data_IF_748961080472
#
_entry.id   IF_748961080472
#
_cell.length_a   1.000
_cell.length_b   1.000
_cell.length_c   1.000
_cell.angle_alpha   90.00
_cell.angle_beta   90.00
_cell.angle_gamma   90.00
#
_symmetry.space_group_name_H-M   'P 1'
#
loop_
_entity.id
_entity.type
_entity.pdbx_description
1 polymer ?
#
# COMPACT_ATOMS: atom_id res chain seq x y z
N UNK A 1 59.75 8.47 8.13
CA UNK A 1 59.47 8.91 6.99
C UNK A 1 58.75 7.52 6.23
N UNK A 2 57.10 7.65 5.69
CA UNK A 2 56.51 6.49 5.63
C UNK A 2 56.81 6.22 4.21
N UNK A 3 56.50 4.46 4.34
CA UNK A 3 56.18 4.08 2.93
C UNK A 3 55.27 2.82 3.24
N UNK A 4 54.11 3.87 2.38
CA UNK A 4 52.66 2.73 2.51
C UNK A 4 52.05 2.57 1.35
N UNK A 5 52.13 0.89 1.08
CA UNK A 5 51.44 0.54 0.29
C UNK A 5 49.89 -0.38 0.11
N UNK A 6 49.54 0.61 -0.62
CA UNK A 6 48.01 0.64 -0.54
C UNK A 6 47.60 1.30 -2.17
N UNK A 7 48.03 0.46 -3.30
CA UNK A 7 47.38 0.87 -4.32
C UNK A 7 47.13 -0.59 -5.50
N UNK A 8 46.85 -1.47 -5.14
CA UNK A 8 46.71 -2.47 -5.91
C UNK A 8 45.49 -3.26 -5.84
N UNK A 9 44.36 -3.11 -4.81
CA UNK A 9 43.21 -3.58 -4.87
C UNK A 9 41.71 -2.94 -5.30
N UNK A 10 42.01 -2.11 -6.31
CA UNK A 10 41.16 -1.22 -6.90
C UNK A 10 40.21 -1.20 -8.23
N UNK A 11 41.90 -2.12 -8.88
CA UNK A 11 41.72 -2.08 -10.48
C UNK A 11 41.94 -3.61 -11.11
N UNK A 12 42.44 -4.49 -10.04
CA UNK A 12 42.49 -5.40 -10.88
C UNK A 12 40.88 -6.13 -10.89
N UNK A 13 39.64 -5.55 -11.06
CA UNK A 13 38.27 -5.95 -11.13
C UNK A 13 38.04 -6.18 -12.88
N UNK A 14 38.92 -5.37 -13.40
CA UNK A 14 38.38 -4.90 -14.51
C UNK A 14 38.43 -6.22 -15.53
N UNK A 15 40.04 -7.30 -15.56
CA UNK A 15 40.45 -7.87 -16.36
C UNK A 15 40.12 -9.34 -15.93
N UNK A 16 39.49 -9.93 -15.59
CA UNK A 16 39.33 -11.00 -15.29
C UNK A 16 37.99 -12.16 -14.81
N UNK A 17 36.64 -11.54 -15.52
CA UNK A 17 35.36 -11.74 -15.58
C UNK A 17 34.89 -12.36 -16.54
N UNK A 18 34.90 -13.75 -16.86
CA UNK A 18 33.98 -14.34 -17.83
C UNK A 18 32.57 -14.51 -16.62
N UNK A 19 31.68 -13.29 -18.11
CA UNK A 19 30.24 -13.46 -17.46
C UNK A 19 29.82 -15.00 -17.07
N UNK A 20 29.91 -15.34 -15.77
CA UNK A 20 28.99 -16.44 -15.28
C UNK A 20 27.98 -15.77 -15.02
N UNK A 21 27.07 -16.78 -15.26
CA UNK A 21 25.41 -16.25 -14.55
C UNK A 21 25.20 -15.95 -13.28
N UNK A 22 25.52 -14.90 -12.83
CA UNK A 22 24.76 -14.13 -11.83
C UNK A 22 22.83 -14.41 -11.85
N UNK A 23 22.03 -14.55 -10.73
CA UNK A 23 21.07 -14.28 -10.83
C UNK A 23 20.65 -13.21 -10.97
N UNK A 24 18.84 -12.64 -11.19
CA UNK A 24 18.61 -11.26 -10.92
C UNK A 24 19.11 -10.47 -9.48
N UNK A 25 18.84 -11.50 -8.98
CA UNK A 25 18.77 -11.58 -7.30
C UNK A 25 20.60 -10.94 -7.13
N UNK A 26 21.26 -11.79 -7.54
CA UNK A 26 22.99 -11.04 -7.27
C UNK A 26 23.29 -10.09 -8.20
N UNK A 27 22.81 -9.53 -8.86
CA UNK A 27 22.68 -8.34 -9.42
C UNK A 27 21.95 -7.16 -8.59
N UNK A 28 21.07 -7.50 -7.77
CA UNK A 28 20.52 -6.50 -7.09
C UNK A 28 21.28 -6.37 -5.58
N UNK A 29 21.68 -7.44 -5.13
CA UNK A 29 22.58 -7.30 -3.98
C UNK A 29 24.42 -6.53 -4.45
N UNK A 30 24.69 -6.78 -5.40
CA UNK A 30 26.17 -6.20 -5.57
C UNK A 30 25.73 -4.56 -5.96
N UNK A 31 24.45 -4.05 -6.42
CA UNK A 31 24.18 -2.72 -6.61
C UNK A 31 23.88 -1.99 -5.49
N UNK A 32 23.36 -3.23 -4.17
CA UNK A 32 22.95 -2.32 -2.67
C UNK A 32 24.43 -1.99 -1.89
N UNK A 33 24.77 -2.51 -2.27
CA UNK A 33 26.63 -2.55 -1.93
C UNK A 33 27.44 -1.17 -2.47
N UNK A 34 26.80 -1.23 -3.58
CA UNK A 34 27.57 -0.08 -4.20
C UNK A 34 27.02 0.90 -4.01
N UNK A 35 25.68 1.58 -3.40
CA UNK A 35 25.07 2.35 -3.01
C UNK A 35 25.40 2.62 -1.59
N UNK A 36 25.26 1.68 -0.95
CA UNK A 36 25.29 1.99 0.67
C UNK A 36 27.02 2.86 0.89
N UNK A 37 28.31 2.58 -0.52
CA UNK A 37 28.92 2.87 0.39
C UNK A 37 29.10 4.52 -0.47
N UNK A 38 28.18 5.03 -1.48
CA UNK A 38 27.82 6.28 -2.48
C UNK A 38 27.29 6.99 -1.11
N UNK A 39 26.13 6.52 -0.10
CA UNK A 39 25.55 7.42 0.31
C UNK A 39 26.35 7.70 1.36
N UNK A 40 26.90 6.73 2.30
CA UNK A 40 28.52 7.17 3.29
C UNK A 40 29.10 8.19 2.52
N UNK A 41 29.39 8.32 1.32
CA UNK A 41 30.32 9.53 0.82
C UNK A 41 30.09 10.94 1.20
N UNK A 42 28.48 10.61 0.49
CA UNK A 42 27.84 12.01 0.47
C UNK A 42 27.34 12.57 2.03
N UNK A 43 27.07 11.94 2.84
CA UNK A 43 27.30 12.98 4.48
C UNK A 43 28.18 12.38 5.11
N UNK A 44 29.65 13.46 4.13
CA UNK A 44 31.00 13.65 4.65
C UNK A 44 31.62 13.09 5.73
N UNK A 45 30.75 11.42 5.67
CA UNK A 45 32.21 10.56 6.34
C UNK A 45 32.96 10.28 4.79
N UNK A 46 34.50 11.15 5.37
CA UNK A 46 35.49 10.67 4.34
C UNK A 46 35.74 8.76 5.10
N UNK A 47 35.67 8.15 3.51
CA UNK A 47 36.03 6.89 3.71
C UNK A 47 37.57 6.60 3.32
N UNK A 48 37.99 6.70 4.65
CA UNK A 48 39.61 6.69 4.31
C UNK A 48 40.24 7.40 3.25
N UNK A 49 40.12 8.63 3.57
CA UNK A 49 40.78 9.36 2.61
C UNK A 49 41.10 9.34 0.88
N UNK A 50 40.03 8.27 0.54
CA UNK A 50 39.51 8.49 -0.74
C UNK A 50 39.59 9.86 -2.03
N UNK A 51 39.56 10.54 -2.58
CA UNK A 51 38.87 11.28 -3.12
C UNK A 51 37.76 11.08 -4.47
N UNK A 52 36.82 10.94 -4.59
CA UNK A 52 35.52 10.52 -5.10
C UNK A 52 35.36 11.52 -5.91
N UNK A 53 35.24 10.91 -7.03
CA UNK A 53 35.16 11.34 -8.53
C UNK A 53 33.55 11.51 -9.03
N UNK A 54 32.93 13.05 -8.50
CA UNK A 54 31.90 13.22 -8.31
C UNK A 54 30.97 13.34 -10.25
N UNK A 55 32.05 13.65 -10.68
CA UNK A 55 31.46 13.48 -12.27
C UNK A 55 31.28 11.57 -12.76
N UNK A 56 31.75 10.72 -12.70
CA UNK A 56 31.07 9.78 -12.64
C UNK A 56 29.99 8.92 -11.63
N UNK A 57 30.12 9.94 -10.46
CA UNK A 57 28.86 9.59 -9.55
C UNK A 57 27.67 10.18 -10.12
N UNK A 58 27.45 11.28 -10.55
CA UNK A 58 26.30 11.80 -11.24
C UNK A 58 26.10 11.19 -12.53
N UNK A 59 26.70 10.77 -13.87
CA UNK A 59 26.98 9.90 -15.18
C UNK A 59 26.18 8.60 -14.09
N UNK A 60 26.78 7.89 -13.39
CA UNK A 60 26.14 6.32 -13.23
C UNK A 60 24.57 6.91 -12.42
N UNK A 61 24.33 7.90 -11.68
CA UNK A 61 22.86 8.59 -11.30
C UNK A 61 21.80 8.70 -12.24
N UNK A 62 22.79 9.38 -13.64
CA UNK A 62 22.23 9.24 -14.40
C UNK A 62 21.27 8.12 -15.56
N UNK A 63 22.57 6.82 -14.93
CA UNK A 63 22.18 5.66 -15.66
C UNK A 63 20.83 5.00 -15.19
N UNK A 64 21.51 5.36 -13.49
CA UNK A 64 20.66 4.47 -12.60
C UNK A 64 18.99 5.04 -13.10
N UNK A 65 19.01 6.36 -13.06
CA UNK A 65 17.70 7.29 -13.51
C UNK A 65 17.22 6.53 -14.54
N UNK A 66 17.92 6.71 -15.77
CA UNK A 66 17.41 6.15 -17.01
C UNK A 66 16.91 4.57 -17.34
N UNK A 67 17.09 3.78 -16.06
CA UNK A 67 17.08 2.39 -16.03
C UNK A 67 16.03 2.50 -14.93
N UNK A 68 15.38 3.88 -14.70
CA UNK A 68 14.17 3.60 -13.87
C UNK A 68 14.27 3.28 -11.73
N UNK A 69 15.82 2.74 -12.05
CA UNK A 69 16.09 2.32 -10.78
C UNK A 69 16.36 3.65 -9.63
N UNK A 70 16.16 4.89 -9.86
CA UNK A 70 16.28 5.90 -8.98
C UNK A 70 15.13 6.25 -8.40
N UNK A 71 14.12 6.38 -9.38
CA UNK A 71 12.79 6.82 -8.86
C UNK A 71 12.36 5.08 -8.17
N UNK A 72 12.42 4.09 -8.02
CA UNK A 72 12.70 2.76 -7.26
C UNK A 72 12.99 2.26 -6.36
N UNK A 73 14.60 3.22 -5.88
CA UNK A 73 15.47 3.69 -5.58
C UNK A 73 14.91 4.91 -4.00
N UNK A 74 13.86 5.92 -4.74
CA UNK A 74 13.08 7.01 -3.80
C UNK A 74 11.68 5.97 -3.62
N UNK A 75 11.17 5.09 -4.29
CA UNK A 75 10.77 4.01 -3.53
C UNK A 75 11.08 3.17 -2.54
N UNK A 76 12.58 2.88 -2.89
CA UNK A 76 13.18 2.39 -1.91
C UNK A 76 13.48 3.49 -0.67
N UNK A 77 13.24 4.60 -0.50
CA UNK A 77 12.89 5.06 1.11
C UNK A 77 11.71 4.08 1.70
N UNK A 78 10.95 3.59 0.68
CA UNK A 78 10.12 2.59 1.93
C UNK A 78 10.20 1.15 1.76
N UNK A 79 11.50 1.06 0.60
CA UNK A 79 11.94 -0.59 1.01
C UNK A 79 13.20 -0.52 1.87
N UNK A 80 13.90 0.56 1.75
CA UNK A 80 14.94 0.99 2.83
C UNK A 80 14.26 0.80 4.60
N UNK A 81 12.89 1.65 4.33
CA UNK A 81 12.45 1.33 5.85
C UNK A 81 11.97 0.32 5.79
N UNK A 82 11.15 -0.87 5.31
CA UNK A 82 11.46 -2.16 5.10
C UNK A 82 12.16 -2.97 5.32
N UNK A 83 13.41 -2.36 4.61
CA UNK A 83 15.28 -3.30 4.96
C UNK A 83 16.24 -2.52 6.43
N UNK A 84 15.14 -1.55 6.96
CA UNK A 84 15.99 -0.76 8.07
C UNK A 84 15.59 -2.16 9.57
N UNK A 85 14.92 -3.10 8.96
CA UNK A 85 14.90 -4.18 10.15
C UNK A 85 15.94 -4.93 10.02
N UNK A 86 16.29 -4.86 11.90
CA UNK A 86 17.27 -6.02 11.97
C UNK A 86 17.67 -7.65 11.76
N UNK A 87 18.72 -7.73 10.84
CA UNK A 87 19.39 -8.75 10.50
C UNK A 87 19.12 -10.32 10.84
N UNK A 88 18.28 -10.25 12.25
CA UNK A 88 18.59 -11.54 13.30
C UNK A 88 16.84 -12.51 12.25
N UNK A 89 15.99 -11.67 11.89
CA UNK A 89 15.10 -12.60 11.37
C UNK A 89 15.61 -13.29 9.90
N UNK A 90 15.44 -14.81 10.52
CA UNK A 90 15.25 -16.01 8.99
C UNK A 90 14.60 -15.63 8.19
N UNK A 91 13.26 -15.73 8.57
CA UNK A 91 11.92 -15.60 7.35
C UNK A 91 12.58 -15.13 5.81
N UNK A 92 12.23 -15.52 4.92
CA UNK A 92 13.00 -15.65 3.59
C UNK A 92 11.80 -14.27 2.97
N UNK A 93 10.31 -14.55 3.79
CA UNK A 93 9.43 -13.54 3.11
C UNK A 93 9.84 -12.21 3.91
N UNK A 94 10.20 -11.58 5.01
CA UNK A 94 11.02 -10.61 5.21
C UNK A 94 11.80 -9.51 3.97
N UNK A 95 12.36 -10.41 3.33
CA UNK A 95 13.77 -10.03 2.27
C UNK A 95 13.17 -9.56 0.91
N UNK A 96 11.52 -10.07 0.70
CA UNK A 96 10.79 -10.02 -0.68
C UNK A 96 9.94 -8.75 -0.56
N UNK A 97 10.17 -8.03 0.01
CA UNK A 97 9.38 -6.69 -0.05
C UNK A 97 7.86 -6.54 -0.13
N UNK A 98 6.48 -5.64 -0.19
CA UNK A 98 5.60 -6.13 -0.71
C UNK A 98 5.78 -5.98 -2.45
N UNK A 99 5.10 -7.11 -2.80
CA UNK A 99 4.89 -7.11 -4.53
C UNK A 99 3.90 -5.83 -5.37
N UNK A 100 2.91 -5.33 -4.23
CA UNK A 100 2.36 -4.49 -4.75
C UNK A 100 3.22 -3.40 -4.97
N UNK A 101 4.32 -2.86 -4.51
CA UNK A 101 5.42 -2.10 -4.63
C UNK A 101 6.03 -2.51 -5.76
N UNK A 102 6.20 -3.56 -5.80
CA UNK A 102 6.86 -3.97 -7.30
C UNK A 102 5.94 -3.61 -8.54
N UNK A 103 4.43 -4.08 -8.70
CA UNK A 103 3.66 -3.55 -9.31
C UNK A 103 4.05 -2.02 -9.34
N UNK A 104 3.74 -1.48 -8.20
CA UNK A 104 3.89 0.28 -8.78
C UNK A 104 5.28 0.60 -9.50
N UNK A 105 6.85 -0.29 -8.79
CA UNK A 105 7.76 0.22 -10.21
C UNK A 105 8.01 -0.48 -11.32
N UNK A 106 6.87 -1.46 -11.59
CA UNK A 106 6.95 -2.13 -13.22
C UNK A 106 6.58 -0.79 -13.82
N UNK A 107 5.59 -0.05 -13.72
CA UNK A 107 4.77 0.90 -14.38
C UNK A 107 6.03 1.69 -14.83
N UNK A 108 7.29 2.06 -14.25
CA UNK A 108 8.03 2.72 -14.02
C UNK A 108 9.20 2.18 -15.35
N UNK A 109 9.25 1.22 -16.01
CA UNK A 109 10.20 -0.11 -16.83
C UNK A 109 10.02 0.55 -18.05
N UNK A 110 11.05 0.94 -18.90
CA UNK A 110 11.23 0.65 -20.35
C UNK A 110 11.10 -0.34 -20.84
N UNK A 111 10.12 -0.70 -21.69
CA UNK A 111 10.07 -2.38 -22.27
C UNK A 111 9.95 -2.20 -23.81
N UNK A 112 10.03 -3.16 -24.54
CA UNK A 112 10.18 -3.23 -25.77
C UNK A 112 9.03 -3.07 -26.08
N UNK A 113 7.74 -4.49 -25.98
CA UNK A 113 6.73 -3.70 -25.83
C UNK A 113 5.90 -3.30 -24.72
N UNK A 114 4.93 -2.36 -25.00
CA UNK A 114 4.46 -1.48 -23.68
C UNK A 114 3.43 -2.39 -23.05
N UNK A 115 3.33 -3.53 -23.31
CA UNK A 115 2.48 -4.81 -22.49
C UNK A 115 3.12 -5.90 -22.07
N UNK A 116 4.25 -5.90 -21.78
CA UNK A 116 5.47 -6.40 -21.25
C UNK A 116 5.87 -6.25 -19.71
N UNK A 117 5.42 -4.67 -19.39
CA UNK A 117 5.25 -4.03 -17.87
C UNK A 117 4.14 -5.05 -17.26
N UNK A 118 2.58 -5.60 -17.62
CA UNK A 118 2.17 -5.89 -17.08
C UNK A 118 2.13 -7.39 -16.85
N UNK A 119 2.99 -8.50 -18.14
CA UNK A 119 3.54 -9.32 -18.23
C UNK A 119 3.92 -9.75 -17.25
N UNK A 120 5.46 -8.91 -16.64
CA UNK A 120 6.53 -8.86 -16.08
C UNK A 120 5.59 -9.36 -14.51
N UNK A 121 4.95 -8.61 -14.13
CA UNK A 121 4.08 -8.78 -12.88
C UNK A 121 3.12 -9.35 -12.59
N UNK A 122 2.67 -10.27 -13.63
CA UNK A 122 1.65 -11.50 -13.73
C UNK A 122 2.46 -12.85 -13.15
N UNK A 123 3.70 -12.78 -13.45
CA UNK A 123 4.62 -13.33 -12.74
C UNK A 123 4.95 -13.42 -11.31
N UNK A 124 5.31 -12.50 -10.99
CA UNK A 124 5.65 -12.20 -9.54
C UNK A 124 4.18 -12.43 -8.53
N UNK A 125 2.81 -12.80 -8.91
CA UNK A 125 1.36 -12.88 -8.71
C UNK A 125 1.31 -13.99 -9.04
N UNK A 126 1.93 -14.85 -9.89
CA UNK A 126 1.60 -16.28 -10.15
C UNK A 126 0.31 -16.06 -11.02
N UNK A 127 0.17 -15.22 -11.78
CA UNK A 127 -1.52 -15.29 -12.56
C UNK A 127 -1.12 -15.34 -14.15
N UNK A 128 -2.28 -15.63 -14.84
CA UNK A 128 -2.12 -16.06 -15.67
C UNK A 128 -3.22 -15.28 -16.71
N UNK A 129 -3.04 -14.12 -17.17
CA UNK A 129 -3.99 -13.12 -17.57
C UNK A 129 -3.75 -13.03 -19.35
N UNK A 130 -4.40 -12.20 -20.00
CA UNK A 130 -4.28 -11.37 -21.31
C UNK A 130 -4.54 -12.76 -22.23
N UNK A 131 -3.23 -13.06 -23.16
CA UNK A 131 -2.72 -13.86 -23.63
C UNK A 131 -1.88 -15.05 -23.41
N UNK A 132 -1.65 -15.05 -22.35
CA UNK A 132 -1.79 -16.17 -21.51
C UNK A 132 -2.36 -17.00 -20.47
N UNK A 133 -4.05 -16.37 -20.72
CA UNK A 133 -5.17 -17.14 -19.96
C UNK A 133 -5.31 -18.69 -20.24
N UNK A 134 -5.79 -19.33 -20.21
CA UNK A 134 -6.19 -20.80 -20.48
C UNK A 134 -6.91 -20.65 -21.40
N UNK A 135 -8.21 -19.68 -20.98
CA UNK A 135 -9.45 -19.61 -21.63
C UNK A 135 -9.67 -18.21 -22.71
N UNK A 136 -8.32 -18.13 -23.30
CA UNK A 136 -8.43 -17.15 -24.39
C UNK A 136 -8.22 -17.64 -25.80
N UNK A 137 -9.20 -16.90 -26.87
CA UNK A 137 -9.15 -17.14 -28.26
C UNK A 137 -7.70 -16.96 -28.96
N UNK A 138 -7.32 -18.55 -29.64
CA UNK A 138 -6.12 -18.31 -30.14
C UNK A 138 -6.10 -16.77 -31.17
N UNK A 139 -5.07 -15.90 -31.64
CA UNK A 139 -4.67 -14.67 -31.77
C UNK A 139 -5.38 -13.33 -31.10
N UNK A 140 -6.07 -13.50 -30.68
CA UNK A 140 -6.58 -12.69 -29.49
C UNK A 140 -5.58 -11.54 -29.08
N UNK A 141 -5.24 -10.37 -29.36
CA UNK A 141 -5.19 -9.69 -28.66
C UNK A 141 -5.08 -8.77 -27.29
N UNK A 142 -4.92 -8.11 -26.53
CA UNK A 142 -4.42 -7.06 -25.72
C UNK A 142 -4.19 -6.16 -25.54
N UNK A 143 -4.92 -5.16 -25.61
CA UNK A 143 -4.50 -3.73 -25.29
C UNK A 143 -3.72 -3.95 -23.83
N UNK A 144 -2.90 -2.95 -23.47
CA UNK A 144 -2.24 -2.46 -22.15
C UNK A 144 -3.39 -1.99 -21.34
N UNK A 145 -4.54 -1.56 -21.79
CA UNK A 145 -5.47 -1.30 -20.60
C UNK A 145 -6.44 -2.18 -20.04
N UNK A 146 -6.68 -3.24 -21.08
CA UNK A 146 -7.35 -4.56 -21.40
C UNK A 146 -6.58 -5.41 -19.97
N UNK A 147 -5.18 -4.93 -20.07
CA UNK A 147 -4.30 -6.42 -19.25
C UNK A 147 -3.76 -5.39 -17.74
N UNK A 148 -4.04 -3.97 -17.43
CA UNK A 148 -4.54 -3.39 -16.42
C UNK A 148 -5.82 -3.97 -15.61
N UNK A 149 -6.28 -3.47 -16.33
CA UNK A 149 -7.98 -3.84 -15.57
C UNK A 149 -8.25 -5.26 -15.29
N UNK A 150 -7.55 -6.55 -16.13
CA UNK A 150 -7.59 -7.58 -16.04
C UNK A 150 -6.69 -7.88 -14.52
N UNK A 151 -5.62 -7.39 -14.51
CA UNK A 151 -4.41 -7.62 -13.72
C UNK A 151 -5.32 -6.82 -12.24
N UNK A 152 -5.99 -5.91 -12.37
CA UNK A 152 -6.24 -5.11 -11.20
C UNK A 152 -7.50 -6.21 -10.57
N UNK A 153 -8.63 -6.38 -11.27
CA UNK A 153 -9.75 -7.07 -11.01
C UNK A 153 -9.03 -8.62 -10.56
N UNK A 154 -8.27 -9.62 -10.91
CA UNK A 154 -7.16 -10.48 -10.02
C UNK A 154 -6.77 -10.32 -9.30
N UNK A 155 -6.30 -9.03 -8.68
CA UNK A 155 -5.28 -8.63 -7.62
C UNK A 155 -6.83 -8.27 -6.37
N UNK A 156 -7.80 -7.21 -6.75
CA UNK A 156 -8.78 -7.40 -5.92
C UNK A 156 -9.22 -8.36 -5.33
N UNK A 157 -9.64 -9.63 -6.58
CA UNK A 157 -9.64 -11.46 -6.00
C UNK A 157 -9.03 -11.63 -4.92
N UNK A 158 -7.90 -11.63 -5.23
CA UNK A 158 -6.90 -12.07 -4.37
C UNK A 158 -6.54 -11.67 -3.22
N UNK A 159 -6.49 -10.46 -3.18
CA UNK A 159 -6.05 -9.77 -2.15
C UNK A 159 -6.52 -8.56 -1.91
N UNK A 160 -8.14 -8.53 -1.61
CA UNK A 160 -9.39 -7.61 -1.46
C UNK A 160 -9.15 -6.51 -0.31
N UNK A 161 -7.96 -6.89 0.38
CA UNK A 161 -7.60 -6.27 1.52
C UNK A 161 -6.30 -5.06 0.90
N UNK A 162 -5.47 -5.99 1.41
CA UNK A 162 -4.23 -5.31 0.74
C UNK A 162 -4.15 -4.66 -0.80
N UNK A 163 -4.92 -4.95 -1.77
CA UNK A 163 -5.16 -4.11 -2.93
C UNK A 163 -5.32 -2.68 -2.74
N UNK A 164 -6.34 -2.71 -1.91
CA UNK A 164 -6.97 -1.26 -1.22
C UNK A 164 -5.79 -0.56 -0.37
N UNK A 165 -4.70 -0.63 0.33
CA UNK A 165 -3.97 0.03 0.79
C UNK A 165 -3.25 0.96 -0.14
N UNK A 166 -3.76 1.93 -0.80
CA UNK A 166 -3.28 2.47 -1.76
C UNK A 166 -3.96 4.26 -2.02
N UNK A 167 -3.31 4.82 -1.90
CA UNK A 167 -3.63 6.37 -2.34
C UNK A 167 -3.15 6.84 -3.55
N UNK A 168 -4.01 7.01 -4.37
CA UNK A 168 -4.02 7.82 -5.83
C UNK A 168 -3.18 9.30 -5.50
N UNK A 169 -1.57 9.02 -5.83
CA UNK A 169 -1.04 10.61 -6.22
C UNK A 169 -1.17 11.24 -7.22
N UNK A 170 -1.85 11.17 -7.82
CA UNK A 170 -2.12 12.10 -8.99
C UNK A 170 -4.10 11.95 -9.38
N UNK A 171 -4.45 12.51 -10.51
CA UNK A 171 -5.52 12.45 -11.01
C UNK A 171 -5.48 11.26 -11.77
N UNK A 172 -5.67 10.05 -10.98
CA UNK A 172 -6.35 8.93 -11.44
C UNK A 172 -7.33 8.76 -13.07
N UNK A 173 -7.29 8.13 -13.78
CA UNK A 173 -8.33 8.08 -14.88
C UNK A 173 -9.56 7.71 -14.11
N UNK A 174 -10.66 8.54 -14.67
CA UNK A 174 -12.09 8.53 -13.79
C UNK A 174 -12.44 7.19 -13.75
N UNK A 175 -13.05 7.03 -12.84
CA UNK A 175 -13.36 5.64 -12.73
C UNK A 175 -12.42 4.70 -12.21
N UNK A 176 -11.27 4.71 -11.82
CA UNK A 176 -10.18 4.23 -11.68
C UNK A 176 -8.99 3.66 -10.42
N UNK A 177 -9.39 4.62 -9.82
CA UNK A 177 -8.84 5.11 -8.83
C UNK A 177 -8.88 3.28 -7.62
N UNK A 178 -9.82 2.83 -7.89
CA UNK A 178 -9.99 1.19 -7.45
C UNK A 178 -8.57 0.25 -7.74
N UNK A 179 -8.14 0.83 -8.96
CA UNK A 179 -6.77 -0.29 -9.82
C UNK A 179 -5.43 0.10 -8.83
N UNK A 180 -4.84 -0.88 -8.78
CA UNK A 180 -3.39 -0.16 -8.67
C UNK A 180 -2.66 0.74 -10.05
N UNK A 181 -2.28 1.75 -9.71
CA UNK A 181 -1.43 2.44 -10.51
C UNK A 181 -0.65 3.13 -10.68
N UNK A 182 0.85 3.15 -11.88
CA UNK A 182 2.04 4.00 -11.44
C UNK A 182 2.11 5.52 -11.03
N UNK A 183 0.80 5.96 -10.84
CA UNK A 183 0.40 7.03 -9.95
C UNK A 183 -0.21 6.63 -8.53
N UNK A 184 0.04 5.55 -8.18
CA UNK A 184 -0.56 5.39 -6.53
C UNK A 184 0.88 5.57 -5.58
N UNK A 185 0.32 5.53 -4.20
CA UNK A 185 0.90 5.49 -3.47
C UNK A 185 0.91 4.29 -2.56
N UNK A 186 1.23 3.47 -1.84
CA UNK A 186 1.20 2.52 -1.07
C UNK A 186 1.83 3.50 0.35
N UNK A 187 0.41 3.09 1.19
CA UNK A 187 0.40 3.26 2.27
C UNK A 187 1.43 2.23 3.55
N UNK A 188 1.91 3.22 4.43
CA UNK A 188 2.93 2.75 5.46
C UNK A 188 2.15 1.07 5.97
N UNK A 189 0.63 1.21 5.94
CA UNK A 189 -0.34 0.00 6.60
C UNK A 189 0.00 -1.16 5.31
N UNK A 190 0.25 -0.82 4.58
CA UNK A 190 0.07 -1.71 3.66
C UNK A 190 1.83 -2.54 3.75
N UNK A 191 2.72 -2.08 4.15
CA UNK A 191 4.11 -2.49 4.23
C UNK A 191 4.08 -3.46 5.42
N UNK A 192 3.39 -2.79 6.40
CA UNK A 192 3.30 -3.75 7.59
C UNK A 192 2.10 -4.58 7.21
N UNK A 193 1.09 -5.13 6.90
CA UNK A 193 0.09 -5.75 6.62
C UNK A 193 0.36 -7.07 5.71
N UNK A 194 1.33 -6.31 5.06
CA UNK A 194 2.32 -7.22 4.19
C UNK A 194 2.94 -8.24 4.78
N UNK A 195 3.74 -7.56 5.53
CA UNK A 195 4.37 -8.30 6.56
C UNK A 195 4.31 -9.16 7.39
N UNK A 196 3.38 -8.77 7.92
CA UNK A 196 2.48 -9.76 8.54
C UNK A 196 1.89 -10.93 8.28
N UNK A 197 1.33 -10.45 7.13
CA UNK A 197 0.69 -12.20 6.23
C UNK A 197 1.71 -12.84 5.84
N UNK A 198 3.03 -12.23 5.25
CA UNK A 198 4.02 -12.87 4.72
C UNK A 198 4.56 -14.20 6.08
N UNK A 199 4.52 -13.45 7.18
CA UNK A 199 4.87 -14.36 8.58
C UNK A 199 3.58 -15.51 8.89
N UNK A 200 2.96 -15.31 8.73
CA UNK A 200 2.02 -16.13 9.07
C UNK A 200 2.34 -17.29 7.56
N UNK A 201 1.97 -18.42 8.04
CA UNK A 201 1.74 -19.92 7.11
C UNK A 201 0.49 -19.38 6.74
N UNK A 202 -0.16 -18.46 6.39
CA UNK A 202 -1.44 -18.52 5.80
C UNK A 202 -1.11 -18.25 4.50
N UNK A 203 -2.17 -19.48 3.45
CA UNK A 203 -2.32 -19.10 2.04
C UNK A 203 -3.12 -17.70 1.71
N UNK A 204 -2.95 -18.01 0.00
CA UNK A 204 -3.47 -17.11 -0.50
C UNK A 204 -5.02 -16.47 0.19
N UNK A 205 -5.69 -17.36 0.46
CA UNK A 205 -7.17 -17.06 0.82
C UNK A 205 -7.27 -16.78 2.19
N UNK A 206 -6.58 -16.34 2.74
CA UNK A 206 -6.42 -15.63 4.41
C UNK A 206 -6.97 -14.39 4.23
N UNK A 207 -7.08 -13.62 3.29
CA UNK A 207 -7.90 -11.90 3.13
C UNK A 207 -9.33 -12.51 3.19
N UNK A 208 -9.96 -13.31 2.46
CA UNK A 208 -10.85 -13.28 1.86
C UNK A 208 -11.60 -14.02 2.80
N UNK A 209 -10.87 -15.03 3.81
CA UNK A 209 -11.35 -15.83 5.07
C UNK A 209 -11.14 -14.54 5.82
N UNK A 210 -10.75 -13.49 5.87
CA UNK A 210 -10.18 -12.34 7.12
C UNK A 210 -11.78 -11.51 6.71
N UNK A 211 -11.92 -11.30 5.48
CA UNK A 211 -13.50 -10.33 5.12
C UNK A 211 -14.65 -11.03 5.66
N UNK A 212 -14.58 -12.23 5.07
CA UNK A 212 -15.80 -13.37 5.27
C UNK A 212 -16.33 -12.92 6.94
N UNK A 213 -14.93 -13.68 7.78
CA UNK A 213 -14.75 -13.81 9.27
C UNK A 213 -15.17 -12.25 10.03
N UNK A 214 -14.95 -11.49 9.42
CA UNK A 214 -15.27 -9.96 10.51
C UNK A 214 -16.61 -9.47 9.73
N UNK A 215 -17.77 -9.77 8.29
CA UNK A 215 -18.42 -9.24 7.98
C UNK A 215 -18.09 -7.81 6.95
N UNK A 216 -16.98 -8.07 6.50
CA UNK A 216 -16.24 -6.94 5.67
C UNK A 216 -16.79 -6.48 4.41
N UNK A 217 -16.75 -6.10 3.68
CA UNK A 217 -17.16 -6.02 2.20
C UNK A 217 -16.37 -6.91 1.20
N UNK A 218 -17.66 -7.73 0.52
CA UNK A 218 -17.23 -8.15 -0.91
C UNK A 218 -17.04 -7.32 -1.69
N UNK A 219 -15.87 -7.46 -2.64
CA UNK A 219 -15.06 -6.56 -3.51
C UNK A 219 -15.09 -7.31 -4.55
N UNK A 220 -15.10 -7.22 -5.84
CA UNK A 220 -15.11 -7.81 -7.18
C UNK A 220 -15.71 -6.79 -8.32
N UNK A 221 -14.90 -7.20 -9.37
CA UNK A 221 -15.08 -5.93 -10.60
C UNK A 221 -15.26 -6.93 -11.83
N UNK A 222 -16.57 -5.50 -11.81
CA UNK A 222 -17.47 -5.86 -13.12
C UNK A 222 -17.49 -5.03 -14.01
N UNK A 223 -18.13 -4.97 -15.15
CA UNK A 223 -17.97 -4.09 -15.89
C UNK A 223 -19.39 -3.04 -15.84
N UNK A 224 -19.16 -2.12 -15.47
CA UNK A 224 -20.85 -0.84 -15.47
C UNK A 224 -20.22 -0.09 -16.61
N UNK A 225 -21.77 0.25 -17.31
CA UNK A 225 -21.35 1.34 -18.30
C UNK A 225 -20.55 1.35 -18.89
N UNK A 226 -20.17 0.01 -19.41
CA UNK A 226 -18.62 0.06 -20.51
C UNK A 226 -17.09 0.36 -20.02
N UNK A 227 -17.82 0.21 -18.41
CA UNK A 227 -16.25 0.63 -17.26
C UNK A 227 -15.87 -0.61 -16.41
N UNK A 228 -14.59 -0.90 -16.48
CA UNK A 228 -14.47 -1.79 -15.50
C UNK A 228 -14.33 -0.89 -14.20
N UNK A 229 -15.55 -1.32 -12.98
CA UNK A 229 -15.55 -0.64 -11.64
C UNK A 229 -15.41 -1.70 -10.84
N UNK A 230 -15.32 -1.49 -9.46
CA UNK A 230 -15.53 -2.22 -8.36
C UNK A 230 -17.24 -2.46 -8.32
N UNK A 231 -18.00 -3.48 -8.23
CA UNK A 231 -18.52 -3.60 -7.59
C UNK A 231 -18.28 -4.26 -5.57
N UNK A 232 -19.24 -3.48 -4.99
CA UNK A 232 -18.93 -4.26 -3.89
C UNK A 232 -20.76 -4.50 -3.27
N UNK A 233 -20.31 -5.40 -1.90
CA UNK A 233 -21.79 -5.36 -1.06
C UNK A 233 -20.89 -5.39 0.90
N UNK A 234 -21.83 -4.86 1.59
CA UNK A 234 -21.03 -4.79 2.54
C UNK A 234 -21.83 -4.08 3.63
N UNK A 235 -21.30 -3.61 4.32
CA UNK A 235 -21.96 -2.80 5.93
C UNK A 235 -20.93 -1.37 5.71
N UNK A 236 -21.63 -0.07 5.74
CA UNK A 236 -21.07 1.09 5.95
C UNK A 236 -21.54 1.67 7.04
N UNK A 237 -21.17 2.96 7.30
CA UNK A 237 -21.77 4.03 8.12
C UNK A 237 -21.32 5.47 7.38
N UNK A 238 -21.91 6.24 7.70
CA UNK A 238 -21.95 7.80 7.84
C UNK A 238 -20.27 8.26 8.04
N UNK A 239 -19.65 9.38 7.32
CA UNK A 239 -18.30 9.75 7.70
C UNK A 239 -18.76 10.49 9.31
N UNK A 240 -19.99 11.13 9.18
CA UNK A 240 -20.03 11.82 10.08
C UNK A 240 -20.75 10.94 11.54
N UNK A 241 -21.06 9.85 11.34
CA UNK A 241 -21.10 8.99 12.74
C UNK A 241 -20.22 8.49 13.13
N UNK A 242 -19.38 8.21 11.40
CA UNK A 242 -18.21 7.41 12.47
C UNK A 242 -17.02 8.24 12.91
N UNK A 243 -16.87 9.87 12.57
CA UNK A 243 -16.34 10.68 13.08
C UNK A 243 -16.74 11.32 14.47
N UNK A 244 -18.29 11.10 14.87
CA UNK A 244 -18.65 11.19 15.77
C UNK A 244 -18.27 10.45 17.20
N UNK A 245 -18.43 8.91 17.02
CA UNK A 245 -17.93 8.08 17.65
C UNK A 245 -16.29 7.96 17.86
N UNK A 246 -15.57 8.10 16.53
CA UNK A 246 -13.90 8.25 16.98
C UNK A 246 -13.71 9.82 17.95
N UNK A 247 -14.48 10.85 17.35
CA UNK A 247 -13.82 11.80 18.44
C UNK A 247 -14.37 11.03 20.32
N UNK A 248 -15.27 11.21 20.08
CA UNK A 248 -16.04 11.08 21.04
C UNK A 248 -14.82 9.46 22.34
N UNK A 249 -14.26 8.66 21.45
CA UNK A 249 -13.76 7.52 22.12
C UNK A 249 -12.57 7.97 22.35
N UNK A 250 -11.74 7.95 21.44
CA UNK A 250 -10.15 8.23 21.15
C UNK A 250 -9.29 8.95 21.29
N UNK A 251 -10.18 10.29 20.61
CA UNK A 251 -9.25 11.37 19.79
C UNK A 251 -9.02 10.42 18.71
N UNK A 252 -9.31 11.71 17.80
CA UNK A 252 -9.13 11.38 16.46
C UNK A 252 -7.01 11.16 16.08
N UNK A 253 -6.37 10.51 16.65
CA UNK A 253 -5.07 10.55 17.21
C UNK A 253 -4.74 9.22 16.31
N UNK A 254 -5.56 8.12 17.06
CA UNK A 254 -5.39 6.24 16.40
C UNK A 254 -6.78 6.38 15.57
N UNK A 255 -7.06 7.07 14.84
CA UNK A 255 -7.35 7.28 12.96
C UNK A 255 -6.42 7.70 12.60
N UNK A 256 -6.23 6.51 10.80
CA UNK A 256 -5.20 7.31 9.83
C UNK A 256 -6.23 7.35 8.92
N UNK A 257 -6.56 8.45 8.61
CA UNK A 257 -7.49 8.90 7.40
C UNK A 257 -5.99 9.54 5.97
N UNK A 258 -6.38 8.68 4.68
CA UNK A 258 -5.51 8.65 3.62
C UNK A 258 -6.47 9.08 2.32
N UNK A 259 -6.44 10.01 1.98
CA UNK A 259 -7.56 10.70 1.10
C UNK A 259 -6.55 10.52 -0.44
N UNK A 260 -6.68 10.50 -1.48
CA UNK A 260 -6.09 10.58 -2.98
C UNK A 260 -5.78 12.12 -3.17
N UNK A 261 -4.58 12.16 -3.30
CA UNK A 261 -3.70 13.77 -3.33
C UNK A 261 -4.49 14.91 -3.96
N UNK A 262 -5.04 14.32 -4.89
CA UNK A 262 -5.95 15.66 -5.46
C UNK A 262 -6.92 15.97 -4.86
N UNK A 263 -7.62 15.06 -3.26
CA UNK A 263 -8.46 15.66 -2.51
C UNK A 263 -7.27 16.25 -1.54
N UNK A 264 -6.66 15.54 -1.24
CA UNK A 264 -5.19 16.11 0.02
C UNK A 264 -5.00 17.82 -0.56
N UNK A 265 -4.90 18.06 -1.62
CA UNK A 265 -4.05 19.34 -2.49
C UNK A 265 -5.18 20.27 -2.12
N UNK A 266 -6.38 19.87 -2.64
CA UNK A 266 -7.58 21.01 -2.03
C UNK A 266 -7.96 21.05 -0.41
N UNK A 267 -7.33 20.00 0.32
CA UNK A 267 -7.49 20.66 1.57
C UNK A 267 -6.66 21.26 2.53
N UNK A 268 -5.03 20.74 1.87
CA UNK A 268 -4.04 21.48 2.15
C UNK A 268 -3.60 22.62 2.00
N UNK A 269 -4.53 23.75 1.33
CA UNK A 269 -4.29 25.20 1.49
C UNK A 269 -3.74 25.88 2.78
N UNK A 270 -3.67 25.43 4.01
CA UNK A 270 -2.74 25.38 5.04
C UNK A 270 -1.60 25.17 5.13
N UNK A 271 -0.72 25.68 5.92
CA UNK A 271 0.78 24.97 6.13
C UNK A 271 0.92 23.57 7.00
N UNK A 272 1.99 22.82 6.50
CA UNK A 272 2.47 21.91 6.41
C UNK A 272 2.09 20.98 7.93
N UNK A 273 1.97 22.30 9.41
CA UNK A 273 2.85 21.51 10.41
C UNK A 273 1.75 21.16 12.15
N UNK A 274 0.27 21.66 11.12
CA UNK A 274 -0.29 21.60 12.04
C UNK A 274 -1.67 20.85 11.92
N UNK A 275 -1.90 20.05 10.56
CA UNK A 275 -2.85 19.37 10.25
C UNK A 275 -2.98 17.58 11.05
N UNK A 276 -3.88 17.99 12.23
CA UNK A 276 -4.33 16.81 12.92
C UNK A 276 -5.25 16.16 12.21
N UNK A 277 -5.32 15.14 11.75
CA UNK A 277 -6.39 13.66 11.68
C UNK A 277 -8.08 14.39 11.63
N UNK A 278 -8.25 14.95 13.04
CA UNK A 278 -9.25 15.73 13.57
C UNK A 278 -9.87 16.68 12.19
N UNK A 279 -8.71 17.60 11.90
CA UNK A 279 -8.69 18.46 10.32
C UNK A 279 -9.11 18.08 9.66
N UNK A 280 -8.81 16.65 8.72
CA UNK A 280 -8.88 16.39 7.91
C UNK A 280 -10.45 15.64 7.64
N UNK A 281 -10.77 14.84 8.62
CA UNK A 281 -12.24 14.47 9.08
C UNK A 281 -13.48 16.05 8.87
N UNK A 282 -12.56 16.71 9.71
CA UNK A 282 -13.75 18.05 9.72
C UNK A 282 -14.18 18.44 8.65
N UNK A 283 -12.65 18.55 7.86
CA UNK A 283 -12.92 19.55 6.55
C UNK A 283 -13.24 18.75 5.69
N UNK A 284 -13.11 17.38 5.52
CA UNK A 284 -13.64 16.57 4.29
C UNK A 284 -15.48 16.30 4.81
N UNK A 285 -15.70 16.21 5.93
CA UNK A 285 -17.64 16.76 5.77
C UNK A 285 -17.56 18.02 6.02
N UNK A 286 -16.96 19.19 5.68
CA UNK A 286 -17.53 20.44 5.60
C UNK A 286 -17.22 20.54 4.01
N UNK A 287 -16.02 20.47 3.40
CA UNK A 287 -15.82 20.85 1.87
C UNK A 287 -16.96 20.06 1.39
N UNK A 288 -17.65 18.51 1.26
CA UNK A 288 -18.70 17.82 0.88
C UNK A 288 -19.84 17.94 1.78
N UNK A 289 -20.13 18.52 2.32
CA UNK A 289 -21.98 18.87 3.32
C UNK A 289 -22.82 18.44 2.49
N UNK A 290 -22.71 18.43 1.34
CA UNK A 290 -23.97 18.26 0.59
C UNK A 290 -23.77 17.01 -0.76
N UNK A 291 -22.96 16.27 -0.08
CA UNK A 291 -22.28 14.77 -0.79
C UNK A 291 -22.01 13.77 0.56
N UNK A 292 -23.27 12.77 -0.11
CA UNK A 292 -23.06 11.40 1.12
C UNK A 292 -21.52 10.45 1.09
N UNK A 293 -21.13 11.07 2.21
CA UNK A 293 -19.32 10.55 2.31
C UNK A 293 -19.93 9.26 3.30
N UNK A 294 -19.64 8.05 3.08
CA UNK A 294 -19.58 6.89 3.72
C UNK A 294 -18.06 6.36 3.80
N UNK A 295 -18.26 5.43 5.05
CA UNK A 295 -17.03 4.37 4.98
C UNK A 295 -17.72 2.95 5.00
N UNK A 296 -16.93 2.55 4.11
CA UNK A 296 -17.39 1.41 3.93
C UNK A 296 -16.31 -0.21 4.61
N UNK A 297 -16.82 -0.73 5.07
CA UNK A 297 -16.28 -1.36 6.05
C UNK A 297 -15.89 -2.83 5.38
N UNK A 298 -13.90 -2.48 4.92
CA UNK A 298 -13.15 -4.10 4.27
C UNK A 298 -13.13 -4.80 5.51
N UNK A 299 -12.47 -4.86 6.23
CA UNK A 299 -11.85 -6.21 7.27
C UNK A 299 -11.39 -5.27 8.80
N UNK A 300 -11.50 -6.22 9.83
CA UNK A 300 -10.41 -6.36 10.95
C UNK A 300 -9.42 -6.98 10.57
N UNK A 301 -8.39 -7.05 10.88
CA UNK A 301 -7.18 -7.32 10.75
C UNK A 301 -6.90 -7.45 12.16
N UNK A 302 -6.66 -8.82 12.35
CA UNK A 302 -6.24 -9.22 13.77
C UNK A 302 -4.80 -10.28 13.71
N UNK A 303 -4.28 -9.58 15.21
CA UNK A 303 -3.02 -10.72 15.71
C UNK A 303 -3.26 -12.07 15.17
N UNK A 304 -2.71 -12.97 15.01
CA UNK A 304 -2.88 -14.73 14.30
C UNK A 304 -3.21 -14.94 16.48
N UNK A 305 -4.02 -16.34 16.68
CA UNK A 305 -4.36 -16.29 18.20
C UNK A 305 -3.10 -16.92 18.73
N UNK A 306 -2.88 -16.44 20.16
CA UNK A 306 -1.73 -16.88 20.67
C UNK A 306 -1.11 -18.16 20.71
N UNK A 307 -1.58 -18.75 20.16
CA UNK A 307 -0.53 -19.97 19.56
C UNK A 307 0.55 -20.23 18.30
N UNK A 308 0.28 -18.92 17.77
CA UNK A 308 1.41 -18.65 16.83
C UNK A 308 2.63 -18.39 17.77
N UNK A 309 3.66 -19.36 17.23
CA UNK A 309 5.19 -18.82 17.64
C UNK A 309 5.72 -17.61 17.42
N UNK A 310 5.47 -16.75 17.25
CA UNK A 310 5.62 -15.51 16.99
C UNK A 310 6.01 -14.57 17.70
N UNK A 311 6.49 -14.86 18.89
CA UNK A 311 7.30 -13.94 19.98
C UNK A 311 7.99 -12.69 19.69
N UNK A 312 7.62 -11.54 20.01
CA UNK A 312 8.40 -10.15 19.29
C UNK A 312 7.87 -9.83 18.40
N UNK A 313 7.09 -9.79 17.45
CA UNK A 313 6.26 -8.91 16.86
C UNK A 313 5.86 -7.85 16.97
N UNK A 314 5.89 -7.11 16.87
CA UNK A 314 4.36 -6.13 16.77
C UNK A 314 3.43 -6.31 16.39
N UNK A 315 2.37 -6.45 16.48
CA UNK A 315 0.99 -7.51 15.31
C UNK A 315 -0.07 -6.03 15.62
N UNK A 316 -0.45 -5.80 14.04
CA UNK A 316 -2.06 -4.69 14.15
C UNK A 316 -2.78 -5.52 14.59
N UNK A 317 -3.92 -4.99 15.38
CA UNK A 317 -5.37 -4.93 15.67
C UNK A 317 -5.99 -3.94 14.89
N UNK A 318 -6.27 -3.63 13.67
CA UNK A 318 -6.97 -3.04 12.90
C UNK A 318 -7.97 -3.01 12.30
N UNK A 319 -9.11 -2.33 12.33
CA UNK A 319 -10.23 -1.98 11.63
C UNK A 319 -9.70 -0.85 10.12
N UNK A 320 -10.15 -1.23 9.35
CA UNK A 320 -10.27 -0.74 7.97
C UNK A 320 -11.05 -0.57 7.09
N UNK A 321 -11.38 0.37 6.19
CA UNK A 321 -12.50 1.10 5.72
C UNK A 321 -11.56 1.59 4.17
N UNK A 322 -12.69 1.56 3.22
CA UNK A 322 -12.98 3.04 2.16
C UNK A 322 -13.66 3.91 2.74
N UNK A 323 -13.58 4.97 2.27
CA UNK A 323 -14.21 6.20 1.70
C UNK A 323 -14.70 6.36 0.64
N UNK A 324 -16.20 6.66 0.49
CA UNK A 324 -16.58 6.61 -0.57
C UNK A 324 -17.84 7.65 -0.47
N UNK A 325 -17.83 8.30 -2.04
CA UNK A 325 -18.57 9.68 -2.27
C UNK A 325 -19.49 9.31 -2.59
N UNK A 326 -20.80 9.50 -2.43
CA UNK A 326 -22.05 8.74 -3.70
C UNK A 326 -21.95 10.29 -4.42
N UNK A 327 -21.74 9.46 -5.91
CA UNK A 327 -22.19 10.23 -6.89
C UNK A 327 -23.95 11.09 -7.05
N UNK A 328 -23.33 12.30 -7.54
CA UNK A 328 -24.61 13.04 -7.58
C UNK A 328 -25.30 12.69 -8.38
N UNK A 329 -26.67 12.54 -8.07
CA UNK A 329 -27.93 11.97 -8.84
C UNK A 329 -27.93 10.14 -8.75
N UNK A 330 -26.87 9.47 -8.12
CA UNK A 330 -26.97 8.25 -8.83
C UNK A 330 -27.00 7.67 -6.77
N UNK A 331 -27.69 6.34 -6.75
CA UNK A 331 -27.73 5.49 -5.70
C UNK A 331 -26.76 4.38 -5.68
N UNK A 332 -26.20 3.97 -6.23
CA UNK A 332 -25.37 2.89 -6.59
C UNK A 332 -24.22 3.56 -6.94
N UNK A 333 -23.52 4.63 -7.07
CA UNK A 333 -22.03 4.85 -7.67
C UNK A 333 -21.97 5.54 -6.70
N UNK A 334 -20.60 5.52 -6.84
CA UNK A 334 -19.46 6.16 -5.72
C UNK A 334 -17.89 6.92 -6.07
N UNK A 335 -17.79 7.41 -5.92
CA UNK A 335 -15.99 8.10 -6.03
C UNK A 335 -15.02 7.50 -5.01
N UNK A 336 -14.28 6.37 -5.25
CA UNK A 336 -13.30 6.11 -4.07
C UNK A 336 -12.16 7.39 -3.71
N UNK A 337 -12.67 8.18 -2.18
CA UNK A 337 -11.77 9.17 -1.88
C UNK A 337 -10.83 8.86 -0.95
N UNK A 338 -10.17 7.45 -0.69
CA UNK A 338 -9.26 6.95 -0.06
C UNK A 338 -9.91 6.03 0.69
N UNK A 339 -8.66 5.55 2.27
CA UNK A 339 -8.88 4.77 3.08
C UNK A 339 -8.99 5.39 3.95
N UNK A 340 -9.41 4.61 5.44
CA UNK A 340 -9.29 5.05 6.68
C UNK A 340 -9.19 3.44 7.51
N UNK A 341 -8.09 3.77 8.64
CA UNK A 341 -7.74 2.89 9.08
C UNK A 341 -8.10 3.34 11.18
N UNK A 342 -8.73 2.53 11.79
CA UNK A 342 -8.55 2.75 13.45
C UNK A 342 -7.71 1.68 14.18
N UNK A 343 -6.72 2.03 15.22
CA UNK A 343 -5.98 1.00 15.92
C UNK A 343 -6.96 0.38 17.10
N UNK A 344 -7.38 -0.79 16.96
CA UNK A 344 -8.40 -1.78 18.00
C UNK A 344 -7.76 -2.35 18.85
N UNK A 345 -6.51 -2.14 19.57
CA UNK A 345 -5.61 -2.91 20.32
C UNK A 345 -5.68 -1.48 20.90
N UNK A 346 -4.74 -0.03 20.58
CA UNK A 346 -4.42 0.89 21.17
C UNK A 346 -6.20 1.35 22.20
N UNK A 347 -6.78 1.82 21.18
CA UNK A 347 -8.49 1.68 21.79
C UNK A 347 -8.47 1.24 22.91
N UNK A 348 -8.64 -0.71 22.75
CA UNK A 348 -8.85 -1.17 23.87
C UNK A 348 -7.76 -0.94 24.89
N UNK A 349 -6.48 -0.65 24.64
CA UNK A 349 -5.81 -0.68 25.91
C UNK A 349 -5.72 0.74 26.37
N UNK A 350 -5.82 2.12 25.96
CA UNK A 350 -6.64 3.33 26.48
C UNK A 350 -7.84 3.12 27.67
N UNK A 351 -8.71 2.32 27.02
CA UNK A 351 -9.74 2.02 27.49
C UNK A 351 -9.84 1.62 29.21
N UNK A 352 -8.61 0.74 29.06
CA UNK A 352 -7.98 -0.52 30.30
C UNK A 352 -7.39 0.53 31.25
N UNK A 353 -6.41 1.23 30.48
CA UNK A 353 -5.42 1.83 31.33
C UNK A 353 -5.97 3.28 31.87
N UNK A 354 -6.80 3.79 31.62
CA UNK A 354 -7.26 5.61 31.39
C UNK A 354 -8.59 5.15 32.63
N UNK A 355 -9.25 3.76 32.51
CA UNK A 355 -10.53 3.35 33.30
C UNK A 355 -12.12 4.83 32.26
N UNK A 356 -11.40 5.07 31.08
CA UNK A 356 -12.31 5.58 30.10
C UNK A 356 -13.69 4.80 29.81
N UNK A 357 -14.34 5.55 30.35
CA UNK A 357 -15.83 4.89 29.67
C UNK A 357 -16.71 5.26 28.44
N UNK A 358 -16.83 4.68 27.71
CA UNK A 358 -16.86 5.32 26.08
C UNK A 358 -18.30 5.96 26.78
N UNK A 359 -18.54 7.51 26.10
CA UNK A 359 -19.77 8.46 25.92
C UNK A 359 -20.95 7.65 24.81
N UNK A 360 -21.68 6.68 24.99
CA UNK A 360 -22.62 6.41 23.58
C UNK A 360 -23.06 8.02 23.00
N UNK A 361 -22.81 7.64 21.88
CA UNK A 361 -23.22 8.97 20.79
C UNK A 361 -25.10 8.45 20.34
N UNK A 362 -25.35 9.95 20.22
CA UNK A 362 -27.51 9.76 19.69
C UNK A 362 -27.44 8.34 18.75
N UNK A 363 -26.54 7.94 18.07
CA UNK A 363 -26.81 6.63 17.44
C UNK A 363 -26.01 5.82 17.90
N UNK A 364 -24.87 5.45 18.64
CA UNK A 364 -23.97 4.18 19.27
C UNK A 364 -24.27 4.51 20.72
N UNK A 365 -24.76 3.31 20.87
CA UNK A 365 -25.09 2.78 22.32
C UNK A 365 -24.17 2.34 22.87
N UNK A 366 -22.94 1.36 21.86
CA UNK A 366 -21.65 0.79 22.35
C UNK A 366 -20.67 0.77 21.42
N UNK A 367 -19.91 2.31 21.45
CA UNK A 367 -18.98 2.77 20.59
C UNK A 367 -17.79 1.70 20.53
N UNK A 368 -17.68 0.69 21.25
CA UNK A 368 -16.10 -0.22 21.21
C UNK A 368 -16.96 -0.92 20.04
N UNK A 369 -17.94 -1.86 20.61
CA UNK A 369 -18.78 -2.94 19.49
C UNK A 369 -18.75 -2.79 18.05
N UNK A 370 -19.30 -1.04 18.19
CA UNK A 370 -19.14 -0.24 16.59
C UNK A 370 -17.75 -0.75 16.01
N UNK A 371 -17.01 0.03 17.02
CA UNK A 371 -15.35 -0.08 16.45
C UNK A 371 -14.85 -1.67 15.90
N UNK A 372 -15.28 -2.75 16.44
CA UNK A 372 -14.76 -3.68 16.69
C UNK A 372 -15.34 -5.17 15.78
N UNK A 373 -16.69 -4.91 15.52
CA UNK A 373 -17.37 -6.16 15.12
C UNK A 373 -18.42 -5.45 13.83
N UNK A 374 -18.22 -4.35 13.61
CA UNK A 374 -19.04 -3.52 12.60
C UNK A 374 -20.66 -4.29 12.63
N UNK A 375 -20.77 -4.94 13.84
CA UNK A 375 -22.19 -5.32 13.96
C UNK A 375 -23.03 -4.45 14.75
N UNK A 376 -24.23 -3.98 14.71
CA UNK A 376 -24.96 -3.25 15.51
C UNK A 376 -25.38 -1.99 14.70
N UNK A 377 -25.94 -1.00 15.65
CA UNK A 377 -26.72 0.08 15.18
C UNK A 377 -25.60 1.11 14.52
N UNK A 378 -25.86 1.87 13.28
CA UNK A 378 -24.83 2.68 12.68
C UNK A 378 -24.27 2.14 11.21
N UNK A 379 -24.14 0.79 11.28
CA UNK A 379 -23.76 0.13 10.40
C UNK A 379 -24.67 -0.52 9.79
N UNK A 380 -25.04 0.38 8.50
CA UNK A 380 -26.27 -0.24 7.29
C UNK A 380 -25.62 -1.15 5.91
N UNK A 381 -26.49 -2.01 5.49
CA UNK A 381 -25.70 -3.08 4.60
C UNK A 381 -26.04 -2.28 3.25
N UNK A 382 -25.47 -2.45 2.38
CA UNK A 382 -25.56 -1.51 0.88
C UNK A 382 -24.62 -2.61 0.25
N UNK A 383 -24.78 -2.12 -1.12
CA UNK A 383 -24.38 -2.38 -2.69
C UNK A 383 -24.25 -1.45 -3.45
N UNK A 384 -23.12 -1.51 -4.05
CA UNK A 384 -23.03 -0.44 -5.43
C UNK A 384 -21.93 -0.60 -5.98
N UNK A 385 -21.17 0.35 -7.15
CA UNK A 385 -20.61 0.13 -7.76
C UNK A 385 -19.36 1.14 -7.04
N UNK A 386 -17.87 1.21 -7.16
CA UNK A 386 -16.97 2.45 -7.23
C UNK A 386 -15.63 2.13 -8.04
N UNK A 387 -15.38 3.44 -8.25
CA UNK A 387 -14.30 3.71 -9.55
C UNK A 387 -13.55 4.63 -8.64
#
# INVERSE_FOLDING_TARGET
MYRDGTHRDLFDFQSNTHVQSGTLKDIIYRWHGILLKLRNIRIGHAYQGVKVDMEKVNALEVDITNLGLLEAMRLDAQIFKALEIPVVSKSRALRMGNPLALLKASHQRQCYEITDRARGIMQVFDMQLGESSPNVAPGKKYSLSELEDQLGAQLLQRYPISSQFMVQSRLCQPLKSWRVSPEMSLTEEAHLFWREKMDSDTFMDAEVKMVNRFGGARLYATTFEDTVMVRFGGRYTTLETFYQVTQNVIGTARTALRLNQGLHEELQNKPFDQIITADEFQRLHTTRKNRNIDILFLARIQPPSKNSGAKGQIWCDWGVGLVLCQESGRNDVYERLGMIKWDVWEIKDLMKTRNMKFQATREISDPLSYLQTCNGPGWTKISGHFG
#
